data_IF_425932501152
#
_entry.id   IF_425932501152
#
_cell.length_a   1.000
_cell.length_b   1.000
_cell.length_c   1.000
_cell.angle_alpha   90.00
_cell.angle_beta   90.00
_cell.angle_gamma   90.00
#
_symmetry.space_group_name_H-M   'P 1'
#
loop_
_entity.id
_entity.type
_entity.pdbx_description
1 polymer ?
#
# COMPACT_ATOMS: atom_id res chain seq x y z
N UNK A 1 -30.49 9.38 -6.70
CA UNK A 1 -30.70 7.78 -6.43
C UNK A 1 -29.30 7.36 -6.99
N UNK A 2 -28.40 7.31 -5.93
CA UNK A 2 -26.83 6.71 -6.67
C UNK A 2 -27.24 5.05 -6.90
N UNK A 3 -26.79 4.56 -8.60
CA UNK A 3 -26.71 3.17 -8.70
C UNK A 3 -26.31 2.11 -7.90
N UNK A 4 -26.55 1.70 -7.16
CA UNK A 4 -26.05 0.45 -6.15
C UNK A 4 -25.28 -0.43 -7.38
N UNK A 5 -24.46 -0.36 -7.62
CA UNK A 5 -23.11 -1.25 -8.61
C UNK A 5 -23.36 -2.50 -7.43
N UNK A 6 -24.37 -3.60 -8.19
CA UNK A 6 -24.04 -4.68 -7.66
C UNK A 6 -22.89 -5.75 -8.38
N UNK A 7 -21.79 -5.82 -7.93
CA UNK A 7 -20.92 -6.60 -8.53
C UNK A 7 -21.47 -8.11 -8.97
N UNK A 8 -21.15 -8.22 -10.31
CA UNK A 8 -21.28 -9.53 -10.98
C UNK A 8 -20.59 -10.70 -10.12
N UNK A 9 -21.11 -11.58 -9.88
CA UNK A 9 -19.88 -13.17 -9.97
C UNK A 9 -19.47 -13.09 -11.12
N UNK A 10 -19.51 -13.13 -12.04
CA UNK A 10 -18.05 -12.79 -12.98
C UNK A 10 -16.96 -12.31 -13.00
N UNK A 11 -17.25 -10.71 -11.98
CA UNK A 11 -16.35 -10.03 -11.61
C UNK A 11 -15.21 -11.10 -10.91
N UNK A 12 -16.10 -11.35 -9.98
CA UNK A 12 -15.36 -12.06 -8.95
C UNK A 12 -14.69 -13.15 -9.57
N UNK A 13 -15.00 -14.00 -10.40
CA UNK A 13 -14.10 -15.07 -10.59
C UNK A 13 -13.28 -14.26 -11.46
N UNK A 14 -13.09 -13.34 -12.44
CA UNK A 14 -12.12 -12.51 -12.69
C UNK A 14 -10.65 -11.91 -11.68
N UNK A 15 -11.30 -11.84 -10.99
CA UNK A 15 -10.37 -11.29 -9.93
C UNK A 15 -9.95 -12.39 -9.05
N UNK A 16 -10.54 -13.98 -9.15
CA UNK A 16 -9.94 -14.99 -8.37
C UNK A 16 -8.94 -15.66 -9.27
N UNK A 17 -9.13 -15.70 -10.70
CA UNK A 17 -8.22 -15.93 -11.83
C UNK A 17 -6.90 -15.04 -11.44
N UNK A 18 -6.86 -13.59 -11.54
CA UNK A 18 -5.66 -13.01 -11.33
C UNK A 18 -5.32 -12.96 -10.34
N UNK A 19 -5.64 -13.31 -9.02
CA UNK A 19 -4.99 -14.02 -7.87
C UNK A 19 -4.12 -15.25 -8.12
N UNK A 20 -5.04 -16.04 -8.53
CA UNK A 20 -4.01 -17.22 -8.88
C UNK A 20 -3.35 -17.05 -9.78
N UNK A 21 -3.31 -16.39 -10.66
CA UNK A 21 -2.17 -16.28 -11.95
C UNK A 21 -1.07 -15.19 -10.83
N UNK A 22 -1.45 -14.55 -10.22
CA UNK A 22 -0.16 -13.71 -9.47
C UNK A 22 0.55 -14.92 -8.55
N UNK A 23 0.13 -15.60 -7.75
CA UNK A 23 0.71 -16.56 -6.71
C UNK A 23 1.44 -17.29 -7.65
N UNK A 24 0.99 -17.95 -8.63
CA UNK A 24 1.75 -18.43 -9.58
C UNK A 24 2.75 -18.20 -10.67
N UNK A 25 2.47 -16.76 -10.88
CA UNK A 25 3.69 -15.69 -11.36
C UNK A 25 4.69 -15.40 -10.16
N UNK A 26 4.67 -15.46 -8.79
CA UNK A 26 5.49 -15.34 -8.00
C UNK A 26 6.52 -16.49 -7.54
N UNK A 27 5.70 -17.52 -7.70
CA UNK A 27 6.27 -18.99 -7.64
C UNK A 27 7.56 -19.28 -8.64
N UNK A 28 6.89 -19.04 -10.09
CA UNK A 28 7.78 -18.87 -11.29
C UNK A 28 9.38 -18.33 -11.25
N UNK A 29 9.21 -17.28 -10.21
CA UNK A 29 10.45 -16.54 -10.17
C UNK A 29 11.13 -16.55 -8.51
N UNK A 30 10.17 -17.23 -7.32
CA UNK A 30 10.97 -17.58 -6.42
C UNK A 30 11.32 -18.97 -6.06
N UNK A 31 10.78 -20.28 -6.86
CA UNK A 31 11.60 -21.53 -6.89
C UNK A 31 12.57 -22.02 -7.71
N UNK A 32 12.83 -21.23 -8.38
CA UNK A 32 14.08 -21.73 -9.30
C UNK A 32 15.19 -21.99 -8.52
N UNK A 33 15.94 -21.08 -7.71
CA UNK A 33 16.98 -21.18 -7.21
C UNK A 33 17.17 -22.27 -6.59
N UNK A 34 16.05 -23.28 -5.93
CA UNK A 34 16.31 -24.04 -5.27
C UNK A 34 16.60 -25.39 -6.53
N UNK A 35 16.23 -25.18 -7.41
CA UNK A 35 16.57 -26.40 -8.73
C UNK A 35 17.77 -25.57 -9.54
N UNK A 36 18.66 -25.19 -9.06
CA UNK A 36 20.04 -24.59 -9.67
C UNK A 36 20.07 -23.98 -10.22
N UNK A 37 19.27 -22.82 -10.90
CA UNK A 37 18.96 -21.58 -11.81
C UNK A 37 19.90 -20.43 -11.01
N UNK A 38 19.75 -20.62 -9.89
CA UNK A 38 20.08 -19.70 -9.05
C UNK A 38 20.27 -20.53 -7.53
N UNK A 39 20.70 -19.52 -6.38
CA UNK A 39 20.94 -19.88 -5.12
C UNK A 39 20.55 -18.64 -4.08
N UNK A 40 19.66 -19.50 -2.94
CA UNK A 40 19.79 -18.28 -2.38
C UNK A 40 21.20 -18.56 -1.03
N UNK A 41 21.32 -17.72 -0.22
CA UNK A 41 22.57 -17.55 1.28
C UNK A 41 22.55 -16.44 2.10
N UNK A 42 23.56 -16.25 2.59
CA UNK A 42 23.82 -14.93 3.91
C UNK A 42 23.85 -13.94 2.69
N UNK A 43 23.17 -12.83 2.88
CA UNK A 43 23.61 -11.61 2.50
C UNK A 43 24.56 -10.88 3.66
N UNK A 44 25.31 -9.32 2.90
CA UNK A 44 26.04 -8.40 4.12
C UNK A 44 26.71 -8.96 5.29
N UNK A 45 26.68 -8.62 6.36
CA UNK A 45 27.33 -9.61 7.40
C UNK A 45 26.55 -10.96 7.71
N UNK A 46 26.20 -11.74 6.78
CA UNK A 46 25.65 -13.09 7.05
C UNK A 46 24.11 -13.42 8.25
N UNK A 47 23.85 -11.99 8.25
CA UNK A 47 22.50 -11.69 9.44
C UNK A 47 21.10 -11.80 8.67
N UNK A 48 21.50 -12.08 7.43
CA UNK A 48 19.72 -12.09 6.52
C UNK A 48 19.93 -12.74 5.23
N UNK A 49 19.18 -13.51 4.94
CA UNK A 49 19.07 -14.40 3.44
C UNK A 49 18.71 -13.43 2.06
N UNK A 50 19.10 -13.96 1.11
CA UNK A 50 18.36 -13.52 -0.16
C UNK A 50 19.24 -14.04 -1.54
N UNK A 51 18.95 -13.70 -2.11
CA UNK A 51 19.33 -14.49 -3.52
C UNK A 51 21.08 -13.88 -3.89
N UNK A 52 22.28 -15.12 -3.95
CA UNK A 52 23.45 -14.55 -4.45
C UNK A 52 23.49 -14.14 -5.33
N UNK A 53 23.80 -12.44 -5.24
CA UNK A 53 24.04 -12.13 -6.69
C UNK A 53 25.99 -11.82 -6.97
N UNK A 54 26.41 -11.54 -6.13
CA UNK A 54 27.97 -12.38 -6.28
C UNK A 54 28.15 -13.57 -6.51
N UNK A 55 27.66 -14.36 -7.35
CA UNK A 55 27.95 -15.39 -7.89
C UNK A 55 27.90 -15.03 -9.42
N UNK A 56 29.60 -15.21 -10.34
CA UNK A 56 29.50 -14.38 -11.84
C UNK A 56 28.91 -15.97 -12.91
N UNK A 57 28.58 -16.71 -12.43
CA UNK A 57 28.22 -17.48 -13.32
C UNK A 57 26.95 -17.43 -14.33
N UNK A 58 27.15 -17.68 -15.99
CA UNK A 58 26.49 -17.00 -16.23
C UNK A 58 24.64 -18.01 -16.18
N UNK A 59 24.67 -18.83 -15.25
CA UNK A 59 23.11 -18.89 -14.43
C UNK A 59 22.56 -18.08 -13.84
N UNK A 60 23.40 -17.61 -12.57
CA UNK A 60 23.51 -16.87 -11.65
C UNK A 60 22.90 -15.11 -12.09
N UNK A 61 23.98 -15.08 -13.00
CA UNK A 61 23.61 -13.57 -14.04
C UNK A 61 21.95 -13.12 -14.40
N UNK A 62 21.84 -14.46 -15.11
CA UNK A 62 21.00 -14.90 -16.24
C UNK A 62 19.92 -14.52 -15.28
N UNK A 63 19.50 -15.19 -14.24
CA UNK A 63 18.64 -15.14 -13.20
C UNK A 63 18.62 -13.97 -12.46
N UNK A 64 19.33 -13.37 -12.38
CA UNK A 64 19.35 -12.10 -11.69
C UNK A 64 18.74 -10.64 -12.62
N UNK A 65 19.45 -11.51 -14.06
CA UNK A 65 18.65 -10.02 -15.30
C UNK A 65 17.78 -10.48 -15.18
N UNK A 66 16.97 -11.94 -14.98
CA UNK A 66 15.59 -11.67 -15.48
C UNK A 66 14.89 -11.12 -14.24
N UNK A 67 14.89 -11.42 -13.27
CA UNK A 67 13.75 -10.44 -12.15
C UNK A 67 14.23 -9.33 -12.19
N UNK A 68 15.06 -8.43 -12.50
CA UNK A 68 14.74 -7.16 -12.29
C UNK A 68 14.04 -6.86 -13.57
N UNK A 69 14.12 -7.30 -15.02
CA UNK A 69 13.11 -7.65 -16.23
C UNK A 69 11.87 -7.60 -16.26
N UNK A 70 12.00 -8.88 -15.34
CA UNK A 70 10.18 -9.11 -15.25
C UNK A 70 9.49 -9.12 -13.75
N UNK A 71 10.25 -8.83 -12.86
CA UNK A 71 9.69 -8.49 -11.36
C UNK A 71 9.65 -7.37 -10.93
N UNK A 72 10.69 -6.34 -12.11
CA UNK A 72 10.57 -5.02 -11.83
C UNK A 72 10.05 -3.84 -12.98
N UNK A 73 11.22 -4.02 -14.32
CA UNK A 73 10.93 -3.47 -15.38
C UNK A 73 9.42 -3.67 -16.27
N UNK A 74 9.16 -4.82 -16.19
CA UNK A 74 7.57 -5.76 -16.81
C UNK A 74 6.34 -5.06 -16.01
N UNK A 75 6.27 -5.23 -14.70
CA UNK A 75 5.40 -4.64 -13.77
C UNK A 75 5.21 -3.14 -14.02
N UNK A 76 6.69 -2.69 -13.95
CA UNK A 76 5.82 -0.94 -13.85
C UNK A 76 5.94 -0.46 -15.07
N UNK A 77 6.12 -0.83 -16.43
CA UNK A 77 5.60 -0.52 -17.65
C UNK A 77 4.01 -0.89 -17.84
N UNK A 78 3.87 -1.87 -17.21
CA UNK A 78 2.48 -2.65 -17.17
C UNK A 78 1.78 -1.29 -16.39
N UNK A 79 1.62 -0.97 -15.12
CA UNK A 79 1.97 -0.10 -14.52
C UNK A 79 1.23 1.65 -15.18
N UNK A 80 2.21 1.94 -15.76
CA UNK A 80 2.49 2.55 -16.45
C UNK A 80 1.36 2.93 -17.28
N UNK A 81 1.16 1.89 -18.73
CA UNK A 81 0.60 1.83 -19.26
C UNK A 81 -0.71 1.47 -18.67
N UNK A 82 -1.18 1.02 -17.80
CA UNK A 82 -2.99 0.60 -17.44
C UNK A 82 -3.46 1.75 -16.79
N UNK A 83 -2.23 2.59 -16.37
CA UNK A 83 -2.98 3.69 -15.16
C UNK A 83 -2.77 5.27 -16.40
N UNK A 84 -1.85 4.90 -17.16
CA UNK A 84 -1.35 6.13 -18.43
C UNK A 84 -3.30 5.98 -19.37
N UNK A 85 -3.37 4.97 -19.85
CA UNK A 85 -4.76 4.50 -20.01
C UNK A 85 -6.03 5.23 -19.58
N UNK A 86 -5.94 4.82 -18.16
CA UNK A 86 -7.36 5.64 -17.46
C UNK A 86 -7.06 6.81 -17.36
N UNK A 87 -6.16 7.57 -17.22
CA UNK A 87 -5.78 8.96 -16.98
C UNK A 87 -6.42 9.40 -18.63
N UNK A 88 -5.87 8.93 -19.89
CA UNK A 88 -6.50 8.94 -21.13
C UNK A 88 -7.88 9.35 -21.52
N UNK A 89 -8.42 8.27 -20.85
CA UNK A 89 -10.05 8.01 -20.65
C UNK A 89 -10.74 9.20 -20.16
N UNK A 90 -10.32 9.13 -18.48
CA UNK A 90 -10.69 9.97 -17.58
C UNK A 90 -10.61 11.38 -18.62
N UNK A 91 -9.72 11.83 -19.04
CA UNK A 91 -9.39 13.57 -19.86
C UNK A 91 -10.40 13.87 -20.55
N UNK A 92 -10.65 12.64 -21.55
CA UNK A 92 -12.33 12.44 -22.57
C UNK A 92 -12.99 12.83 -21.89
N UNK A 93 -13.82 11.58 -21.05
CA UNK A 93 -14.59 12.05 -19.87
C UNK A 93 -15.00 13.09 -19.30
N UNK A 94 -13.78 13.87 -19.00
CA UNK A 94 -14.09 14.99 -17.70
C UNK A 94 -14.74 16.33 -18.75
N UNK A 95 -14.97 16.51 -20.39
CA UNK A 95 -15.16 17.19 -21.13
C UNK A 95 -17.51 16.64 -20.74
N UNK A 96 -17.53 15.88 -20.14
CA UNK A 96 -18.88 15.33 -19.61
C UNK A 96 -19.23 15.55 -18.37
N UNK A 97 -20.16 16.23 -17.87
CA UNK A 97 -19.81 16.76 -15.98
C UNK A 97 -20.54 15.97 -15.15
N UNK A 98 -19.72 14.58 -14.83
CA UNK A 98 -19.36 13.85 -13.79
C UNK A 98 -17.99 13.70 -12.84
N UNK A 99 -17.70 14.51 -12.22
CA UNK A 99 -16.90 15.15 -11.69
C UNK A 99 -16.82 14.38 -10.67
N UNK A 100 -17.84 13.38 -9.78
CA UNK A 100 -17.88 13.01 -8.59
C UNK A 100 -16.94 11.28 -9.29
N UNK A 101 -17.44 10.68 -10.31
CA UNK A 101 -16.90 9.48 -10.71
C UNK A 101 -15.54 9.55 -10.89
N UNK A 102 -14.85 10.77 -11.48
CA UNK A 102 -13.52 11.28 -11.62
C UNK A 102 -12.38 11.67 -10.28
N UNK A 103 -13.51 12.14 -9.49
CA UNK A 103 -12.90 12.17 -8.22
C UNK A 103 -12.54 10.70 -8.36
N UNK A 104 -13.07 9.83 -7.79
CA UNK A 104 -12.48 8.36 -7.16
C UNK A 104 -12.23 7.52 -7.72
N UNK A 105 -11.91 7.41 -9.17
CA UNK A 105 -10.75 6.98 -9.84
C UNK A 105 -9.50 7.72 -10.01
N UNK A 106 -9.11 9.20 -9.67
CA UNK A 106 -7.94 9.91 -9.38
C UNK A 106 -7.32 9.58 -8.11
N UNK A 107 -8.76 9.40 -7.26
CA UNK A 107 -8.02 8.87 -6.00
C UNK A 107 -7.37 7.53 -6.31
N UNK A 108 -8.12 6.54 -6.01
CA UNK A 108 -7.68 5.24 -6.73
C UNK A 108 -6.59 4.98 -7.51
N UNK A 109 -6.37 6.17 -8.20
CA UNK A 109 -4.88 6.00 -9.01
C UNK A 109 -3.58 6.57 -7.93
N UNK A 110 -4.03 7.73 -7.41
CA UNK A 110 -3.08 8.26 -6.43
C UNK A 110 -2.59 7.20 -5.10
N UNK A 111 -3.80 6.40 -4.70
CA UNK A 111 -3.15 5.62 -4.00
C UNK A 111 -2.35 4.70 -4.17
N UNK A 112 -2.81 3.92 -5.69
CA UNK A 112 -1.76 3.22 -6.30
C UNK A 112 -0.10 3.57 -6.94
N UNK A 113 -0.41 4.69 -7.46
CA UNK A 113 1.09 5.60 -7.62
C UNK A 113 1.98 5.56 -6.60
N UNK A 114 1.20 5.81 -5.29
CA UNK A 114 2.25 6.35 -4.26
C UNK A 114 2.42 5.25 -3.77
N UNK A 115 1.88 3.86 -3.30
CA UNK A 115 2.36 2.65 -3.25
C UNK A 115 3.04 2.29 -3.93
N UNK A 116 3.09 2.32 -5.67
CA UNK A 116 4.30 1.70 -5.98
C UNK A 116 5.39 2.48 -6.14
N UNK A 117 5.08 4.11 -6.15
CA UNK A 117 6.64 4.92 -5.82
C UNK A 117 7.40 4.57 -4.55
N UNK A 118 6.54 4.27 -3.19
CA UNK A 118 7.37 3.88 -2.30
C UNK A 118 7.82 2.34 -2.23
N UNK A 119 7.26 1.43 -3.28
CA UNK A 119 8.17 -0.11 -3.09
C UNK A 119 9.12 0.09 -3.54
N UNK A 120 9.26 1.01 -4.81
CA UNK A 120 9.76 1.53 -6.13
C UNK A 120 11.08 2.24 -5.10
N UNK A 121 11.39 3.18 -4.56
CA UNK A 121 12.07 3.96 -3.47
C UNK A 121 12.80 2.74 -2.52
N UNK A 122 11.91 1.91 -1.87
CA UNK A 122 12.50 1.02 -1.01
C UNK A 122 13.66 0.04 -1.54
N UNK A 123 13.14 -0.59 -3.10
CA UNK A 123 13.21 -1.27 -3.44
C UNK A 123 14.90 -1.16 -4.33
N UNK A 124 14.72 0.20 -4.99
CA UNK A 124 16.21 0.51 -6.49
C UNK A 124 17.06 0.77 -5.13
N UNK A 125 17.51 1.26 -3.91
CA UNK A 125 18.71 1.48 -3.77
C UNK A 125 19.04 -0.06 -3.35
N UNK A 126 18.99 -1.16 -3.14
CA UNK A 126 18.83 -2.84 -3.07
C UNK A 126 18.95 -3.13 -4.29
N UNK A 127 18.38 -2.95 -5.27
CA UNK A 127 18.78 -3.44 -6.82
C UNK A 127 19.64 -2.94 -7.25
N UNK A 128 19.94 -1.56 -7.21
CA UNK A 128 21.35 -1.00 -8.00
C UNK A 128 22.70 -1.92 -6.64
N UNK A 129 22.41 -2.32 -5.62
CA UNK A 129 23.63 -2.92 -5.06
C UNK A 129 23.56 -4.00 -5.47
N UNK A 130 22.43 -4.90 -6.02
CA UNK A 130 22.54 -6.27 -6.50
C UNK A 130 23.13 -6.25 -7.71
N UNK A 131 22.98 -5.50 -8.63
CA UNK A 131 23.04 -5.26 -9.96
C UNK A 131 25.11 -5.08 -9.93
N UNK A 132 25.59 -3.65 -9.11
CA UNK A 132 26.46 -3.71 -8.89
C UNK A 132 27.32 -4.42 -8.73
N UNK A 133 27.02 -5.63 -7.83
CA UNK A 133 27.43 -6.90 -7.28
C UNK A 133 27.59 -7.92 -8.12
N UNK A 134 26.24 -7.93 -9.48
CA UNK A 134 26.29 -8.70 -10.38
C UNK A 134 27.33 -8.91 -11.89
N UNK A 135 27.36 -7.16 -12.08
CA UNK A 135 28.12 -6.77 -13.19
C UNK A 135 29.28 -6.04 -13.04
N UNK A 136 29.21 -5.25 -11.82
CA UNK A 136 30.80 -4.39 -11.22
C UNK A 136 31.77 -5.11 -11.02
N UNK A 137 32.84 -4.72 -10.49
CA UNK A 137 33.89 -4.79 -10.34
C UNK A 137 34.14 -6.16 -8.79
N UNK A 138 34.38 -6.84 -8.71
CA UNK A 138 34.97 -6.97 -7.23
C UNK A 138 35.15 -6.49 -6.43
N UNK A 139 34.65 -6.80 -5.12
CA UNK A 139 34.78 -5.62 -4.05
C UNK A 139 34.28 -4.41 -3.83
N UNK A 140 33.91 -3.97 -5.05
CA UNK A 140 33.34 -2.73 -5.32
C UNK A 140 32.03 -2.99 -3.70
N UNK A 141 31.29 -3.48 -3.57
CA UNK A 141 30.09 -3.70 -3.00
C UNK A 141 30.56 -4.57 -1.43
N UNK A 142 31.33 -3.66 -0.51
CA UNK A 142 31.40 -4.43 0.65
C UNK A 142 30.14 -4.64 1.43
N UNK A 143 30.18 -5.61 2.03
CA UNK A 143 29.06 -6.43 3.02
C UNK A 143 28.15 -5.24 3.78
N UNK A 144 29.28 -4.29 4.48
CA UNK A 144 28.41 -3.26 5.25
C UNK A 144 27.46 -2.49 4.31
N UNK A 145 27.58 -1.88 3.32
CA UNK A 145 27.02 -1.19 2.55
C UNK A 145 25.64 -1.87 1.85
N UNK A 146 25.46 -3.37 2.12
CA UNK A 146 24.72 -3.80 1.47
C UNK A 146 23.32 -3.87 2.51
N UNK A 147 23.92 -3.54 3.60
CA UNK A 147 22.97 -3.51 5.05
C UNK A 147 21.33 -2.53 4.94
N UNK A 148 22.11 -1.58 4.77
CA UNK A 148 20.93 -0.42 4.76
C UNK A 148 19.69 -0.46 3.62
N UNK A 149 20.43 -0.80 2.35
CA UNK A 149 19.59 -1.27 1.15
C UNK A 149 18.58 -2.92 1.57
N UNK A 150 18.80 -3.33 2.16
CA UNK A 150 18.25 -4.60 1.99
C UNK A 150 17.50 -4.31 3.28
N UNK A 151 18.09 -3.49 4.37
CA UNK A 151 16.87 -3.52 4.65
C UNK A 151 15.70 -2.87 4.78
N UNK A 152 15.55 -1.59 4.06
CA UNK A 152 14.79 -0.77 3.13
C UNK A 152 13.78 -1.16 2.49
N UNK A 153 14.25 -2.22 1.54
CA UNK A 153 13.38 -3.13 0.81
C UNK A 153 12.48 -4.30 1.34
N UNK A 154 13.26 -4.76 2.64
CA UNK A 154 12.27 -5.65 3.61
C UNK A 154 10.78 -4.50 4.31
N UNK A 155 11.25 -3.57 4.45
CA UNK A 155 10.23 -2.88 4.85
C UNK A 155 9.16 -2.36 4.47
N UNK A 156 9.53 -2.49 2.64
CA UNK A 156 8.38 -2.33 2.22
C UNK A 156 6.85 -2.67 2.05
N UNK A 157 7.02 -3.82 2.93
CA UNK A 157 6.22 -4.58 3.49
C UNK A 157 5.01 -3.57 4.13
N UNK A 158 5.54 -3.34 5.27
CA UNK A 158 4.82 -2.28 6.17
C UNK A 158 4.35 -1.10 5.75
N UNK A 159 4.69 -0.90 4.69
CA UNK A 159 3.90 1.13 4.32
C UNK A 159 2.84 0.67 3.38
N UNK A 160 2.89 -0.99 2.84
CA UNK A 160 0.98 -0.83 2.24
C UNK A 160 0.26 -0.50 3.49
N UNK A 161 -0.20 -0.94 4.24
CA UNK A 161 -1.16 -0.92 5.50
C UNK A 161 -0.90 0.79 5.78
N UNK A 162 0.01 1.34 6.02
CA UNK A 162 -0.07 2.80 6.69
C UNK A 162 -0.30 3.62 5.12
N UNK A 163 0.04 3.54 3.91
CA UNK A 163 -1.05 3.64 2.67
C UNK A 163 -1.73 4.03 3.01
N UNK A 164 -2.15 2.23 3.05
CA UNK A 164 -3.98 2.70 2.77
C UNK A 164 -4.88 3.22 3.53
N UNK A 165 -4.12 3.11 5.05
CA UNK A 165 -4.99 3.61 5.99
C UNK A 165 -4.74 5.63 6.19
N UNK A 166 -3.62 5.92 5.62
CA UNK A 166 -3.37 7.42 5.28
C UNK A 166 -4.40 7.64 3.93
N UNK A 167 -4.53 7.25 3.31
CA UNK A 167 -5.05 7.16 1.46
C UNK A 167 -6.12 6.80 1.25
N UNK A 168 -7.29 6.04 2.07
CA UNK A 168 -8.21 5.05 1.70
C UNK A 168 -9.20 5.29 3.34
N UNK A 169 -9.72 6.42 3.21
CA UNK A 169 -11.29 6.80 3.99
C UNK A 169 -11.98 5.92 4.51
N UNK A 170 -12.35 4.86 3.67
CA UNK A 170 -13.12 3.45 4.38
C UNK A 170 -12.15 2.69 5.00
N UNK A 171 -11.18 2.40 4.41
CA UNK A 171 -9.94 1.46 5.57
C UNK A 171 -9.76 2.76 6.81
N UNK A 172 -9.34 3.69 6.71
CA UNK A 172 -8.95 4.64 7.88
C UNK A 172 -10.73 4.52 9.06
N UNK A 173 -11.51 4.67 8.55
CA UNK A 173 -12.80 4.60 9.45
C UNK A 173 -12.73 2.98 9.86
N UNK A 174 -12.26 1.97 8.92
CA UNK A 174 -13.04 0.96 9.78
C UNK A 174 -11.88 0.60 10.58
N UNK A 175 -10.47 0.94 10.52
CA UNK A 175 -9.44 0.66 11.37
C UNK A 175 -9.34 1.68 12.70
N UNK A 176 -10.38 3.03 12.64
CA UNK A 176 -10.59 3.46 14.11
C UNK A 176 -11.31 2.89 14.33
N UNK A 177 -12.29 2.36 14.56
CA UNK A 177 -13.64 1.43 14.92
C UNK A 177 -13.30 0.08 15.38
N UNK A 178 -12.17 -0.45 14.92
CA UNK A 178 -11.13 -1.68 15.45
C UNK A 178 -10.55 -0.98 16.73
N UNK A 179 -10.15 -0.11 16.58
CA UNK A 179 -8.88 0.69 17.60
C UNK A 179 -9.68 1.09 18.63
N UNK A 180 -10.74 1.67 18.05
CA UNK A 180 -11.34 2.09 19.42
C UNK A 180 -12.74 0.99 19.81
N UNK A 181 -12.38 0.12 20.19
CA UNK A 181 -13.30 -1.11 21.19
C UNK A 181 -14.63 -0.10 21.35
N UNK A 182 -15.79 -0.23 20.52
CA UNK A 182 -17.13 0.36 21.20
C UNK A 182 -16.97 1.76 20.67
N UNK A 183 -17.35 2.26 19.65
CA UNK A 183 -18.27 3.17 19.23
C UNK A 183 -19.42 3.11 18.23
N UNK A 184 -20.17 2.22 18.11
CA UNK A 184 -21.32 1.64 16.88
C UNK A 184 -21.64 3.30 16.44
N UNK A 185 -21.44 4.14 16.90
CA UNK A 185 -22.29 5.28 16.14
C UNK A 185 -21.59 6.25 15.24
N UNK A 186 -20.48 6.09 14.66
CA UNK A 186 -19.90 6.98 13.96
C UNK A 186 -19.65 6.04 12.41
N UNK A 187 -20.14 5.19 12.02
CA UNK A 187 -19.83 4.89 10.67
C UNK A 187 -21.11 4.71 9.95
N UNK A 188 -22.12 5.34 10.96
CA UNK A 188 -23.99 5.69 10.03
C UNK A 188 -24.10 6.91 9.09
N UNK A 189 -22.74 7.94 8.69
CA UNK A 189 -22.86 9.25 7.91
C UNK A 189 -21.55 8.70 6.82
N UNK A 190 -22.35 8.39 5.28
CA UNK A 190 -21.57 8.12 4.38
C UNK A 190 -21.04 9.48 3.81
N UNK A 191 -20.90 11.21 4.85
CA UNK A 191 -20.51 12.19 4.07
C UNK A 191 -20.25 12.78 5.61
N UNK A 192 -19.94 12.29 6.14
CA UNK A 192 -18.79 13.20 7.23
C UNK A 192 -17.62 13.61 6.58
N UNK A 193 -17.12 14.45 6.73
CA UNK A 193 -15.78 15.21 6.73
C UNK A 193 -14.34 14.57 7.15
N UNK A 194 -13.54 14.36 6.96
CA UNK A 194 -12.38 13.76 7.52
C UNK A 194 -12.18 14.68 8.64
N UNK A 195 -12.03 14.84 10.40
CA UNK A 195 -10.90 15.84 10.61
C UNK A 195 -10.00 15.52 10.04
N UNK A 196 -9.71 16.85 9.40
CA UNK A 196 -8.21 17.37 9.16
C UNK A 196 -7.10 17.05 10.19
N UNK A 197 -6.29 16.26 9.85
CA UNK A 197 -5.08 16.14 11.31
C UNK A 197 -4.57 17.68 12.14
N UNK A 198 -5.06 17.78 12.51
CA UNK A 198 -4.45 19.02 13.07
C UNK A 198 -3.18 18.84 13.94
N UNK A 199 -2.41 19.64 13.48
CA UNK A 199 -1.17 19.41 13.91
C UNK A 199 -0.70 19.28 15.59
N UNK A 200 0.08 18.38 15.55
CA UNK A 200 1.50 18.51 16.36
C UNK A 200 1.62 20.31 17.09
N UNK A 201 0.55 20.02 18.05
CA UNK A 201 1.06 21.49 18.87
C UNK A 201 0.93 21.41 20.52
N UNK A 202 1.67 20.58 20.77
CA UNK A 202 2.22 20.23 22.33
C UNK A 202 2.10 21.19 23.20
N UNK A 203 1.96 21.26 24.04
CA UNK A 203 2.80 22.52 25.27
C UNK A 203 1.73 23.80 25.23
N UNK A 204 0.35 24.11 26.55
CA UNK A 204 0.96 24.86 27.39
C UNK A 204 -0.29 25.55 28.19
N UNK A 205 -1.05 24.84 29.22
CA UNK A 205 -1.34 24.93 30.36
C UNK A 205 -1.00 26.31 30.75
N UNK A 206 -1.80 27.65 30.65
CA UNK A 206 -1.77 27.83 32.82
C UNK A 206 -3.95 28.03 32.87
N UNK A 207 -4.22 27.58 33.82
CA UNK A 207 -5.36 28.23 34.96
C UNK A 207 -6.18 29.29 35.05
N UNK A 208 -7.10 29.08 34.99
CA UNK A 208 -8.33 29.60 36.04
C UNK A 208 -9.06 30.82 35.75
N UNK A 209 -10.43 30.91 35.63
CA UNK A 209 -11.48 31.33 36.38
C UNK A 209 -13.10 30.63 36.30
N UNK A 210 -13.50 30.40 37.83
CA UNK A 210 -14.97 29.84 38.13
C UNK A 210 -15.57 30.95 37.29
N UNK A 211 -17.47 30.39 36.83
CA UNK A 211 -18.33 29.51 37.11
C UNK A 211 -19.18 29.94 36.65
N UNK A 212 -20.61 29.42 36.90
CA UNK A 212 -21.54 28.18 36.65
C UNK A 212 -22.33 27.43 35.95
N UNK A 213 -22.96 26.61 35.91
CA UNK A 213 -24.50 26.46 35.64
C UNK A 213 -24.62 26.05 33.91
N UNK A 214 -24.71 24.47 33.55
CA UNK A 214 -26.00 24.14 33.32
C UNK A 214 -25.62 22.53 33.49
N UNK A 215 -26.41 21.55 34.08
CA UNK A 215 -26.24 19.90 34.27
C UNK A 215 -26.48 19.81 32.69
N UNK A 216 -25.84 18.17 32.16
CA UNK A 216 -26.29 18.04 31.27
C UNK A 216 -27.87 16.67 31.23
N UNK A 217 -28.47 16.69 30.83
CA UNK A 217 -29.94 16.19 30.28
C UNK A 217 -29.68 14.72 29.86
N UNK A 218 -30.45 13.94 30.76
CA UNK A 218 -30.45 12.44 31.03
C UNK A 218 -31.45 12.62 29.85
N UNK A 219 -30.74 11.79 28.84
CA UNK A 219 -31.87 10.80 27.91
C UNK A 219 -32.41 9.68 28.70
N UNK A 220 -33.53 9.64 28.73
CA UNK A 220 -34.83 8.12 29.03
C UNK A 220 -34.90 7.84 28.17
N UNK A 221 -35.15 6.17 27.97
CA UNK A 221 -35.78 5.66 27.01
C UNK A 221 -37.32 5.86 26.74
N UNK A 222 -37.66 5.78 25.65
CA UNK A 222 -39.09 6.51 25.43
C UNK A 222 -40.08 4.88 24.82
N UNK A 223 -40.41 4.56 25.46
CA UNK A 223 -41.63 3.53 24.38
C UNK A 223 -42.27 3.51 23.03
N UNK A 224 -42.58 2.20 22.62
CA UNK A 224 -42.92 2.23 21.54
C UNK A 224 -44.40 2.74 20.56
N UNK A 225 -44.97 3.53 21.66
CA UNK A 225 -45.86 4.93 21.51
C UNK A 225 -45.47 5.79 21.51
N UNK A 226 -44.42 6.50 21.89
CA UNK A 226 -44.02 7.66 21.39
C UNK A 226 -44.27 8.62 22.77
N UNK A 227 -44.35 8.32 24.03
CA UNK A 227 -44.59 9.43 25.41
C UNK A 227 -43.72 8.79 26.58
N UNK A 228 -42.37 9.96 27.36
CA UNK A 228 -41.67 9.47 27.68
C UNK A 228 -42.05 8.78 29.53
N UNK A 229 -41.30 8.15 29.93
CA UNK A 229 -41.72 7.13 31.08
C UNK A 229 -41.02 8.18 32.18
#
# INVERSE_FOLDING_TARGET
MVPYMKADPADYKKAWLAIAGSWLYSLVWTVPPFFGWSSYGPEGPGTICSVQWHQRSFGKISYVTCLFIFCILLPLLLMIICYGKILFVIRGVAKINQLAAHRREIHVLVMVVTMVSCYLLCWMPYGVIALLATFGQDGLVSPTTSIVPSILAKSSTFLNPIIYMLLNNQFYRCFLAFVSCGSDHLAATPNAPCPAAESLALTATPLAHEEPDTSPGTCKPLDSSGTPL
#
